data_IF_921898031574
#
_entry.id   IF_921898031574
#
_cell.length_a   1.000
_cell.length_b   1.000
_cell.length_c   1.000
_cell.angle_alpha   90.00
_cell.angle_beta   90.00
_cell.angle_gamma   90.00
#
_symmetry.space_group_name_H-M   'P 1'
#
loop_
_entity.id
_entity.type
_entity.pdbx_description
1 polymer ?
#
# COMPACT_ATOMS: atom_id res chain seq x y z
N UNK A 1 8.14 -0.27 -6.17
CA UNK A 1 7.65 -0.91 -7.53
C UNK A 1 6.25 -0.18 -7.90
N UNK A 2 6.38 -0.07 -9.44
CA UNK A 2 5.01 0.51 -9.90
C UNK A 2 5.10 -0.28 -11.50
N UNK A 3 3.70 -0.29 -11.37
CA UNK A 3 3.39 -0.77 -13.04
C UNK A 3 1.96 -0.31 -13.23
N UNK A 4 2.06 0.66 -14.53
CA UNK A 4 1.24 1.07 -15.11
C UNK A 4 0.77 0.18 -16.29
N UNK A 5 -0.82 -0.43 -16.19
CA UNK A 5 -1.29 -1.14 -17.02
C UNK A 5 -2.08 -0.43 -18.17
N UNK A 6 -2.74 0.47 -17.91
CA UNK A 6 -3.54 1.73 -19.10
C UNK A 6 -3.16 3.39 -18.83
N UNK A 7 -3.50 3.72 -20.26
CA UNK A 7 -3.42 5.24 -20.18
C UNK A 7 -4.40 5.42 -19.22
N UNK A 8 -4.02 6.56 -17.43
CA UNK A 8 -5.06 6.85 -16.72
C UNK A 8 -5.91 8.09 -17.89
N UNK A 9 -6.89 7.94 -17.64
CA UNK A 9 -7.94 9.15 -18.31
C UNK A 9 -9.25 9.79 -17.03
N UNK A 10 -9.31 10.86 -16.96
CA UNK A 10 -10.33 10.99 -15.76
C UNK A 10 -9.68 11.24 -14.87
N UNK A 11 -10.66 11.50 -13.48
CA UNK A 11 -10.02 11.27 -12.43
C UNK A 11 -9.79 9.62 -12.02
N UNK A 12 -8.67 9.28 -11.11
CA UNK A 12 -8.14 8.49 -10.93
C UNK A 12 -8.66 8.52 -9.09
N UNK A 13 -8.75 7.22 -8.54
CA UNK A 13 -8.66 7.08 -7.29
C UNK A 13 -8.08 5.94 -7.20
N UNK A 14 -7.03 6.37 -6.20
CA UNK A 14 -6.41 5.15 -5.43
C UNK A 14 -6.71 4.55 -4.29
N UNK A 15 -6.63 3.40 -4.21
CA UNK A 15 -6.84 2.76 -2.99
C UNK A 15 -5.86 1.55 -2.24
N UNK A 16 -5.62 1.98 -1.31
CA UNK A 16 -5.05 0.78 -0.33
C UNK A 16 -5.35 -0.04 0.65
N UNK A 17 -5.75 -1.31 0.16
CA UNK A 17 -6.42 -2.33 1.23
C UNK A 17 -5.96 -3.01 2.41
N UNK A 18 -4.42 -3.06 1.99
CA UNK A 18 -3.38 -3.71 3.21
C UNK A 18 -3.38 -3.05 4.48
N UNK A 19 -4.33 -1.82 5.12
CA UNK A 19 -4.69 -1.32 6.36
C UNK A 19 -3.98 -2.49 7.42
N UNK A 20 -4.40 -3.72 6.84
CA UNK A 20 -4.38 -4.70 7.84
C UNK A 20 -2.56 -5.05 8.60
N UNK A 21 -2.22 -5.05 7.05
CA UNK A 21 -0.42 -5.31 7.72
C UNK A 21 -0.17 -4.39 8.19
N UNK A 22 -0.26 -2.42 8.17
CA UNK A 22 0.18 -2.14 9.07
C UNK A 22 0.26 -2.39 10.19
N UNK A 23 -1.60 -2.43 10.50
CA UNK A 23 -2.37 -3.03 11.99
C UNK A 23 -1.21 -3.81 12.67
N UNK A 24 -0.88 -5.05 11.97
CA UNK A 24 -0.21 -6.15 12.75
C UNK A 24 1.01 -5.88 12.88
N UNK A 25 2.00 -5.35 11.84
CA UNK A 25 3.15 -5.05 11.57
C UNK A 25 3.31 -4.07 13.33
N UNK A 26 2.63 -3.40 13.27
CA UNK A 26 2.58 -2.09 14.67
C UNK A 26 2.20 -3.19 15.47
N UNK A 27 1.54 -3.73 15.78
CA UNK A 27 1.01 -5.01 17.25
C UNK A 27 2.30 -5.70 17.38
N UNK A 28 3.31 -6.17 16.41
CA UNK A 28 4.39 -7.05 16.46
C UNK A 28 5.51 -6.49 17.02
N UNK A 29 5.51 -5.24 16.50
CA UNK A 29 6.47 -3.94 16.73
C UNK A 29 6.58 -3.92 17.93
N UNK A 30 5.45 -3.90 18.71
CA UNK A 30 5.23 -3.55 20.46
C UNK A 30 5.18 -4.73 21.19
N UNK A 31 5.19 -5.68 20.24
CA UNK A 31 5.57 -7.05 21.08
C UNK A 31 6.83 -7.44 21.34
N UNK A 32 7.68 -7.45 20.34
CA UNK A 32 8.98 -7.89 19.98
C UNK A 32 10.09 -6.90 20.66
N UNK A 33 9.36 -5.44 20.32
CA UNK A 33 10.32 -4.43 20.40
C UNK A 33 11.46 -3.61 19.14
N UNK A 34 11.15 -4.99 18.10
CA UNK A 34 12.09 -5.15 16.93
C UNK A 34 11.28 -4.46 15.63
N UNK A 35 11.87 -3.58 14.96
CA UNK A 35 11.80 -2.95 14.09
C UNK A 35 10.96 -3.85 13.30
N UNK A 36 9.66 -3.75 12.43
CA UNK A 36 8.78 -4.87 11.24
C UNK A 36 9.22 -3.70 9.85
N UNK A 37 9.52 -4.01 8.69
CA UNK A 37 9.28 -4.07 7.43
C UNK A 37 8.59 -4.74 6.55
N UNK A 38 7.59 -4.04 6.02
CA UNK A 38 6.13 -4.70 5.62
C UNK A 38 5.55 -3.77 3.52
N UNK A 39 5.38 -4.68 3.00
CA UNK A 39 4.97 -3.97 1.40
C UNK A 39 3.52 -4.02 1.85
N UNK A 40 3.18 -2.26 1.32
CA UNK A 40 1.84 -2.22 0.88
C UNK A 40 1.75 -1.69 -0.73
N UNK A 41 0.62 -2.28 -1.33
CA UNK A 41 -0.17 -1.72 -2.55
C UNK A 41 -1.37 -0.55 -2.76
N UNK A 42 -1.15 -0.37 -3.57
CA UNK A 42 -2.05 1.20 -3.84
C UNK A 42 -2.19 1.25 -5.69
N UNK A 43 -3.35 0.88 -5.45
CA UNK A 43 -4.13 0.29 -6.96
C UNK A 43 -4.71 1.65 -6.97
N UNK A 44 -4.61 2.14 -8.53
CA UNK A 44 -4.94 3.07 -9.19
C UNK A 44 -6.54 2.46 -9.61
N UNK A 45 -7.68 3.35 -10.03
CA UNK A 45 -8.67 2.92 -11.08
C UNK A 45 -9.15 4.17 -11.69
N UNK A 46 -9.76 4.07 -12.87
CA UNK A 46 -10.42 5.41 -13.35
C UNK A 46 -11.66 5.47 -12.97
N UNK A 47 -12.48 6.24 -13.31
CA UNK A 47 -13.92 6.53 -13.00
C UNK A 47 -15.15 5.37 -13.50
N UNK A 48 -14.66 4.09 -14.39
CA UNK A 48 -14.88 3.13 -14.62
C UNK A 48 -14.84 2.01 -13.78
N UNK A 49 -14.15 2.02 -12.79
CA UNK A 49 -13.35 1.02 -11.92
C UNK A 49 -12.27 -0.01 -12.48
N UNK A 50 -11.62 0.63 -13.92
CA UNK A 50 -10.37 -0.10 -14.44
C UNK A 50 -9.34 0.63 -14.27
N UNK A 51 -8.87 -0.76 -13.12
CA UNK A 51 -7.13 -0.59 -12.88
C UNK A 51 -6.56 -0.03 -13.87
N UNK A 52 -5.74 0.95 -13.69
CA UNK A 52 -4.68 1.87 -14.56
C UNK A 52 -3.46 1.89 -14.04
N UNK A 53 -2.93 1.38 -13.02
CA UNK A 53 -1.72 1.70 -12.16
C UNK A 53 -1.57 0.92 -10.69
N UNK A 54 -0.38 0.42 -10.32
CA UNK A 54 -0.30 -0.59 -9.51
C UNK A 54 1.02 0.34 -8.79
N UNK A 55 0.94 0.31 -7.85
CA UNK A 55 2.26 0.86 -6.80
C UNK A 55 2.43 0.05 -5.50
N UNK A 56 3.90 -0.19 -5.57
CA UNK A 56 3.95 -1.22 -4.26
C UNK A 56 4.85 -0.31 -3.12
N UNK A 57 4.73 -0.20 -1.90
CA UNK A 57 5.43 0.78 -1.43
C UNK A 57 5.91 0.28 0.00
N UNK A 58 7.43 0.21 0.24
CA UNK A 58 8.02 -0.50 1.39
C UNK A 58 7.37 0.58 2.57
N UNK A 59 7.20 0.01 3.62
CA UNK A 59 7.40 0.59 4.86
C UNK A 59 7.91 0.12 5.91
N UNK A 60 8.54 0.49 7.20
CA UNK A 60 9.61 0.55 8.04
C UNK A 60 9.00 0.87 9.35
N UNK A 61 8.25 0.33 10.42
CA UNK A 61 7.55 1.12 11.45
C UNK A 61 8.57 -0.04 13.09
N UNK A 62 9.05 1.17 13.40
CA UNK A 62 10.09 1.11 15.46
C UNK A 62 9.64 1.75 16.24
N UNK A 63 9.65 0.27 16.94
CA UNK A 63 9.47 1.42 18.80
C UNK A 63 10.41 2.56 18.95
N UNK A 64 9.79 3.81 19.13
CA UNK A 64 10.92 4.76 19.80
C UNK A 64 11.32 4.67 21.34
#
# INVERSE_FOLDING_TARGET
KSNFTKKATGRIHFVCNDGHLIRDAIQKTIATGEGQTFWMKSTGTNEQGIQVSEMDFEWSVKRK
#
